data_IF_482472422010
#
_entry.id   IF_482472422010
#
_cell.length_a   1.000
_cell.length_b   1.000
_cell.length_c   1.000
_cell.angle_alpha   90.00
_cell.angle_beta   90.00
_cell.angle_gamma   90.00
#
_symmetry.space_group_name_H-M   'P 1'
#
loop_
_entity.id
_entity.type
_entity.pdbx_description
1 polymer ?
#
# COMPACT_ATOMS: atom_id res chain seq x y z
N UNK A 1 0.57 46.64 -31.37
CA UNK A 1 1.44 45.99 -30.24
C UNK A 1 0.92 44.68 -29.74
N UNK A 2 1.30 44.00 -30.68
CA UNK A 2 0.41 42.42 -30.34
C UNK A 2 0.47 41.78 -29.69
N UNK A 3 -0.81 41.49 -28.84
CA UNK A 3 -0.87 40.50 -27.77
C UNK A 3 -0.83 38.90 -28.78
N UNK A 4 0.21 37.97 -28.47
CA UNK A 4 0.62 36.35 -28.43
C UNK A 4 -0.69 35.69 -27.38
N UNK A 5 -1.16 35.49 -27.97
CA UNK A 5 -2.32 33.81 -27.20
C UNK A 5 -1.55 32.67 -27.83
N UNK A 6 -1.01 32.22 -27.72
CA UNK A 6 -0.57 30.78 -27.58
C UNK A 6 -1.84 29.51 -27.03
N UNK A 7 -2.49 29.04 -27.69
CA UNK A 7 -4.17 28.45 -27.51
C UNK A 7 -3.11 26.84 -27.82
N UNK A 8 -2.45 26.34 -26.75
CA UNK A 8 -1.76 25.03 -26.86
C UNK A 8 -3.05 23.89 -26.94
N UNK A 9 -3.68 23.72 -28.06
CA UNK A 9 -4.37 22.49 -28.22
C UNK A 9 -4.08 20.71 -27.70
N UNK A 10 -4.85 21.17 -26.62
CA UNK A 10 -4.80 19.43 -25.88
C UNK A 10 -5.77 18.49 -26.40
N UNK A 11 -5.07 17.86 -27.06
CA UNK A 11 -6.16 17.04 -27.86
C UNK A 11 -5.90 15.36 -26.68
N UNK A 12 -6.94 15.71 -26.04
CA UNK A 12 -7.54 14.51 -25.16
C UNK A 12 -7.99 13.22 -26.10
N UNK A 13 -7.15 12.28 -26.05
CA UNK A 13 -6.86 10.84 -26.35
C UNK A 13 -7.85 10.44 -25.57
N UNK A 14 -8.93 10.17 -26.05
CA UNK A 14 -9.71 8.95 -25.22
C UNK A 14 -9.35 7.97 -25.37
N UNK A 15 -8.75 6.79 -24.99
CA UNK A 15 -7.99 5.90 -25.08
C UNK A 15 -8.91 4.91 -24.26
N UNK A 16 -10.35 4.86 -24.69
CA UNK A 16 -11.03 4.00 -24.44
C UNK A 16 -10.40 2.04 -24.64
N UNK A 17 -9.72 1.51 -23.31
CA UNK A 17 -9.26 0.38 -23.34
C UNK A 17 -10.51 -0.40 -22.82
N UNK A 18 -11.41 -1.08 -23.75
CA UNK A 18 -12.25 -2.70 -23.24
C UNK A 18 -11.35 -3.48 -22.96
N UNK A 19 -10.90 -3.45 -21.92
CA UNK A 19 -10.86 -4.77 -21.32
C UNK A 19 -11.38 -6.34 -21.19
N UNK A 20 -11.99 -6.40 -22.49
CA UNK A 20 -12.94 -7.44 -21.92
C UNK A 20 -12.82 -8.72 -21.71
N UNK A 21 -12.68 -8.66 -20.65
CA UNK A 21 -12.39 -9.99 -19.87
C UNK A 21 -13.15 -10.99 -20.13
N UNK A 22 -13.10 -11.79 -21.53
CA UNK A 22 -13.85 -13.28 -21.74
C UNK A 22 -13.12 -13.84 -20.68
N UNK A 23 -14.64 -14.40 -19.51
CA UNK A 23 -14.49 -15.51 -18.81
C UNK A 23 -14.95 -16.15 -19.69
N UNK A 24 -13.97 -17.55 -20.07
CA UNK A 24 -13.88 -18.58 -20.95
C UNK A 24 -14.04 -20.01 -19.32
N UNK A 25 -15.04 -20.26 -19.24
CA UNK A 25 -15.48 -21.37 -18.19
C UNK A 25 -14.26 -22.62 -18.85
N UNK A 26 -13.32 -22.75 -18.12
CA UNK A 26 -12.08 -23.62 -17.94
C UNK A 26 -12.49 -24.79 -17.25
N UNK A 27 -12.84 -25.59 -17.79
CA UNK A 27 -12.87 -26.76 -16.64
C UNK A 27 -12.06 -26.82 -15.58
N UNK A 28 -12.28 -27.58 -14.54
CA UNK A 28 -11.99 -27.79 -13.29
C UNK A 28 -10.27 -27.46 -12.85
N UNK A 29 -9.74 -26.63 -12.72
CA UNK A 29 -8.03 -26.24 -13.40
C UNK A 29 -7.45 -27.68 -12.80
N UNK A 30 -7.00 -28.53 -13.79
CA UNK A 30 -5.77 -29.12 -13.35
C UNK A 30 -4.73 -28.33 -13.04
N UNK A 31 -3.91 -28.74 -12.05
CA UNK A 31 -2.43 -27.48 -11.36
C UNK A 31 -1.88 -27.21 -12.23
N UNK A 32 -2.37 -25.55 -12.42
CA UNK A 32 -1.09 -24.67 -12.92
C UNK A 32 -0.33 -25.35 -13.20
N UNK A 33 0.90 -25.66 -14.51
CA UNK A 33 2.17 -26.20 -14.40
C UNK A 33 2.78 -25.26 -13.61
N UNK A 34 4.18 -25.53 -13.04
CA UNK A 34 4.44 -25.00 -11.78
C UNK A 34 6.00 -24.30 -12.87
N UNK A 35 5.60 -22.76 -12.21
CA UNK A 35 6.54 -21.98 -12.99
C UNK A 35 7.53 -21.40 -12.03
N UNK A 36 8.69 -21.78 -12.95
CA UNK A 36 10.13 -21.59 -12.18
C UNK A 36 10.61 -20.29 -12.81
N UNK A 37 10.10 -19.21 -13.14
CA UNK A 37 10.23 -18.19 -13.22
C UNK A 37 9.38 -17.38 -13.64
N UNK A 38 8.55 -15.81 -14.34
CA UNK A 38 7.62 -15.45 -14.58
C UNK A 38 8.62 -13.86 -14.66
N UNK A 39 7.94 -13.26 -15.89
CA UNK A 39 8.19 -11.48 -15.82
C UNK A 39 6.60 -10.82 -16.33
N UNK A 40 6.36 -10.47 -15.60
CA UNK A 40 4.89 -9.22 -15.71
C UNK A 40 5.59 -7.73 -15.80
N UNK A 41 4.53 -7.04 -16.42
CA UNK A 41 4.58 -5.29 -16.48
C UNK A 41 3.67 -4.35 -16.70
N UNK A 42 3.54 -3.99 -15.87
CA UNK A 42 2.61 -3.36 -15.58
C UNK A 42 2.71 -1.12 -16.10
N UNK A 43 1.74 -0.84 -16.64
CA UNK A 43 2.25 0.65 -16.51
C UNK A 43 0.91 1.34 -15.95
N UNK A 44 0.56 2.01 -15.68
CA UNK A 44 0.12 2.66 -14.72
C UNK A 44 -0.34 4.70 -14.89
N UNK A 45 -1.40 5.53 -15.32
CA UNK A 45 -1.28 6.76 -15.82
C UNK A 45 -2.63 6.95 -14.70
N UNK A 46 -2.12 7.80 -13.55
CA UNK A 46 -3.10 8.57 -12.85
C UNK A 46 -3.54 10.12 -12.94
N UNK A 47 -4.58 10.48 -13.70
CA UNK A 47 -5.09 11.90 -13.68
C UNK A 47 -5.63 12.35 -12.89
N UNK A 48 -5.24 13.30 -12.31
CA UNK A 48 -6.65 13.70 -10.98
C UNK A 48 -6.63 15.34 -11.31
N UNK A 49 -7.76 15.86 -10.85
CA UNK A 49 -8.30 17.18 -11.03
C UNK A 49 -9.69 17.58 -9.61
N UNK A 50 -9.29 18.94 -9.31
CA UNK A 50 -10.06 19.38 -8.85
C UNK A 50 -10.30 21.06 -9.27
N UNK A 51 -11.72 21.04 -8.90
CA UNK A 51 -12.19 22.29 -9.72
C UNK A 51 -11.85 23.53 -8.79
N UNK A 52 -12.38 24.70 -8.90
CA UNK A 52 -12.38 25.96 -8.20
C UNK A 52 -13.49 26.03 -7.26
N UNK A 53 -12.80 25.93 -5.86
CA UNK A 53 -13.26 25.95 -4.45
C UNK A 53 -12.65 26.98 -3.95
N UNK A 54 -13.70 27.70 -2.90
CA UNK A 54 -13.11 28.90 -2.00
C UNK A 54 -12.06 28.37 -0.93
N UNK A 55 -11.48 28.65 -1.10
CA UNK A 55 -9.97 28.80 -0.20
C UNK A 55 -9.89 29.65 0.70
N UNK A 56 -10.46 30.43 1.69
CA UNK A 56 -10.23 31.40 2.45
C UNK A 56 -8.86 31.41 3.73
N UNK A 57 -8.29 30.29 3.52
CA UNK A 57 -7.14 29.93 4.40
C UNK A 57 -6.21 28.87 3.57
N UNK A 58 -5.11 29.76 2.96
CA UNK A 58 -4.00 28.99 2.66
C UNK A 58 -3.05 28.93 3.21
N UNK A 59 -2.04 27.87 2.73
CA UNK A 59 -0.87 27.65 3.51
C UNK A 59 -0.32 26.77 2.74
N UNK A 60 1.59 26.38 3.39
CA UNK A 60 1.80 25.22 2.89
C UNK A 60 1.51 24.01 2.83
N UNK A 61 0.31 23.55 3.78
CA UNK A 61 -0.08 22.30 3.77
C UNK A 61 -1.62 22.42 3.18
N UNK A 62 -2.02 23.24 2.64
CA UNK A 62 -3.67 23.24 1.90
C UNK A 62 -3.86 22.52 0.57
N UNK A 63 -4.65 22.35 0.21
CA UNK A 63 -5.23 21.92 -0.98
C UNK A 63 -5.39 22.98 -1.98
N UNK A 64 -4.45 23.33 -2.73
CA UNK A 64 -4.48 24.23 -4.05
C UNK A 64 -6.33 24.30 -5.16
N UNK A 65 -6.59 25.33 -5.18
CA UNK A 65 -8.32 24.93 -6.12
C UNK A 65 -8.05 24.88 -7.17
N UNK A 66 -8.56 24.56 -8.34
CA UNK A 66 -8.39 24.34 -9.91
C UNK A 66 -6.95 23.94 -10.49
N UNK A 67 -6.76 22.69 -9.94
CA UNK A 67 -5.44 22.00 -10.18
C UNK A 67 -5.34 20.73 -11.00
N UNK A 68 -4.80 20.36 -11.72
CA UNK A 68 -4.53 19.17 -12.83
C UNK A 68 -3.28 18.59 -12.33
N UNK A 69 -3.26 17.36 -11.72
CA UNK A 69 -1.65 16.78 -11.50
C UNK A 69 -2.16 15.11 -12.09
N UNK A 70 -0.90 14.35 -12.68
CA UNK A 70 -1.13 13.58 -12.90
C UNK A 70 0.47 12.24 -12.32
N UNK A 71 0.25 11.24 -12.31
CA UNK A 71 1.17 9.90 -12.22
C UNK A 71 1.23 9.28 -12.93
N UNK A 72 2.65 8.62 -13.19
CA UNK A 72 2.99 7.57 -14.53
C UNK A 72 3.78 6.93 -13.70
N UNK A 73 3.99 5.12 -13.66
CA UNK A 73 4.74 4.50 -13.29
C UNK A 73 4.36 3.28 -13.88
N UNK A 74 5.99 2.91 -14.18
CA UNK A 74 5.89 1.07 -15.05
C UNK A 74 6.89 0.57 -14.14
N UNK A 75 6.26 -0.24 -13.86
CA UNK A 75 6.97 -1.59 -13.17
C UNK A 75 7.05 -3.06 -14.35
N UNK A 76 8.32 -3.85 -13.75
CA UNK A 76 8.22 -4.80 -14.25
C UNK A 76 8.36 -5.96 -12.74
N UNK A 77 7.84 -7.08 -12.93
CA UNK A 77 7.48 -7.70 -12.18
C UNK A 77 8.28 -9.28 -12.39
N UNK A 78 9.88 -9.34 -11.95
CA UNK A 78 10.78 -10.48 -11.90
C UNK A 78 10.87 -11.80 -11.09
N UNK A 79 10.62 -12.62 -11.42
CA UNK A 79 10.09 -14.10 -9.98
C UNK A 79 11.16 -14.92 -11.19
N UNK A 80 11.55 -15.78 -10.00
CA UNK A 80 12.20 -17.08 -10.08
C UNK A 80 12.15 -17.55 -9.33
N UNK A 81 11.97 -19.15 -9.21
CA UNK A 81 12.17 -20.21 -8.05
C UNK A 81 13.48 -21.04 -8.01
N UNK A 82 14.26 -20.10 -6.97
CA UNK A 82 15.62 -20.45 -6.89
C UNK A 82 15.99 -22.26 -6.51
N UNK A 83 14.83 -22.24 -5.76
CA UNK A 83 14.68 -24.11 -5.37
C UNK A 83 13.07 -24.32 -4.50
N UNK A 84 13.06 -25.07 -4.24
CA UNK A 84 11.21 -25.49 -4.35
C UNK A 84 10.85 -24.82 -2.73
N UNK A 85 9.70 -24.25 -3.37
CA UNK A 85 8.86 -23.62 -2.53
C UNK A 85 9.12 -22.03 -2.22
N UNK A 86 10.51 -21.55 -3.00
CA UNK A 86 11.31 -20.30 -2.85
C UNK A 86 10.83 -19.69 -3.93
N UNK A 87 10.78 -18.17 -3.52
CA UNK A 87 10.32 -17.32 -5.01
C UNK A 87 11.15 -15.68 -4.38
N UNK A 88 12.00 -15.68 -5.74
CA UNK A 88 12.77 -14.48 -5.45
C UNK A 88 12.07 -13.40 -6.51
N UNK A 89 12.52 -12.20 -5.92
CA UNK A 89 11.32 -11.44 -6.92
C UNK A 89 12.18 -10.26 -6.72
N UNK A 90 12.11 -9.33 -8.06
CA UNK A 90 12.83 -7.97 -8.29
C UNK A 90 11.76 -6.92 -8.83
N UNK A 91 11.13 -6.16 -8.62
CA UNK A 91 10.59 -5.11 -8.54
C UNK A 91 11.12 -3.81 -9.44
N UNK A 92 12.00 -3.66 -10.37
CA UNK A 92 12.35 -2.22 -10.94
C UNK A 92 11.03 -1.28 -11.64
N UNK A 93 11.04 -0.25 -11.20
CA UNK A 93 9.92 0.64 -11.48
C UNK A 93 10.59 1.90 -12.00
N UNK A 94 9.76 2.77 -13.01
CA UNK A 94 10.20 3.87 -13.27
C UNK A 94 8.88 4.88 -12.75
N UNK A 95 9.32 5.94 -12.05
CA UNK A 95 7.87 6.27 -11.47
C UNK A 95 8.61 7.93 -12.05
N UNK A 96 6.96 8.82 -12.25
CA UNK A 96 6.95 10.43 -12.61
C UNK A 96 5.71 10.92 -12.17
N UNK A 97 6.18 11.72 -11.64
CA UNK A 97 5.05 12.90 -11.60
C UNK A 97 4.50 13.17 -9.74
N UNK A 98 3.06 13.75 -9.80
CA UNK A 98 2.83 14.65 -8.11
C UNK A 98 1.34 14.28 -8.04
N UNK A 99 0.88 14.31 -6.95
CA UNK A 99 -0.18 14.23 -6.47
C UNK A 99 -1.04 15.13 -6.35
N UNK A 100 -2.17 15.86 -6.19
CA UNK A 100 -3.00 16.87 -5.68
C UNK A 100 -2.29 17.49 -4.94
N UNK A 101 -1.70 19.05 -5.31
CA UNK A 101 -0.92 19.85 -3.96
C UNK A 101 0.05 18.67 -3.08
N UNK A 102 0.60 17.52 -4.16
CA UNK A 102 1.54 17.04 -3.40
C UNK A 102 1.39 16.14 -2.13
N UNK A 103 -0.31 16.03 -2.39
CA UNK A 103 -0.80 15.16 -1.09
C UNK A 103 -1.09 15.80 -0.02
N UNK A 104 -1.21 17.37 0.05
CA UNK A 104 -1.09 17.67 0.93
C UNK A 104 -3.15 18.32 1.12
N UNK A 105 -3.41 18.76 2.13
CA UNK A 105 -4.43 19.89 2.14
C UNK A 105 -6.34 18.97 2.08
N UNK A 106 -6.03 17.33 2.19
CA UNK A 106 -7.10 16.37 2.47
C UNK A 106 -6.37 15.49 3.65
N UNK A 107 -7.14 14.77 4.52
CA UNK A 107 -7.21 14.31 5.48
C UNK A 107 -7.21 12.66 4.48
N UNK A 108 -7.70 11.94 3.92
CA UNK A 108 -7.74 11.31 3.29
C UNK A 108 -7.37 11.21 1.73
N UNK A 109 -5.75 11.09 1.94
CA UNK A 109 -5.01 11.45 0.68
C UNK A 109 -6.10 10.93 -1.42
N UNK A 110 -5.93 12.03 -2.18
CA UNK A 110 -7.03 11.50 -2.63
C UNK A 110 -6.27 10.41 -3.79
N UNK A 111 -5.25 10.14 -4.01
CA UNK A 111 -4.37 9.32 -4.38
C UNK A 111 -3.80 8.36 -3.94
N UNK A 112 -3.48 7.11 -3.63
CA UNK A 112 -2.58 6.47 -3.36
C UNK A 112 -1.12 6.05 -4.34
N UNK A 113 -1.88 6.17 -5.75
CA UNK A 113 -0.97 6.47 -6.95
C UNK A 113 0.12 7.34 -7.00
N UNK A 114 -0.60 8.67 -6.17
CA UNK A 114 0.75 9.58 -5.61
C UNK A 114 1.11 9.52 -4.85
N UNK A 115 3.01 9.09 -4.47
CA UNK A 115 3.17 9.29 -3.78
C UNK A 115 4.17 10.50 -2.71
N UNK A 116 4.35 10.78 -1.59
CA UNK A 116 4.47 11.88 -1.10
C UNK A 116 5.63 12.85 -1.36
N UNK A 117 6.57 12.02 -2.33
CA UNK A 117 7.76 12.83 -3.17
C UNK A 117 7.33 12.72 -4.48
N UNK A 118 7.47 13.69 -5.53
CA UNK A 118 7.50 13.21 -6.79
C UNK A 118 7.91 13.98 -7.38
N UNK A 119 8.26 14.14 -9.05
CA UNK A 119 9.13 14.39 -9.92
C UNK A 119 8.78 14.94 -11.14
N UNK A 120 9.33 15.68 -11.97
CA UNK A 120 8.57 16.16 -13.48
C UNK A 120 9.53 14.97 -13.92
N UNK A 121 10.81 14.60 -13.84
CA UNK A 121 11.62 14.00 -14.86
C UNK A 121 11.22 12.29 -14.50
N UNK A 122 11.05 11.30 -15.71
CA UNK A 122 11.11 9.82 -15.01
C UNK A 122 12.19 9.60 -14.25
N UNK A 123 12.30 9.03 -13.01
CA UNK A 123 13.52 8.13 -12.01
C UNK A 123 13.00 7.10 -11.57
N UNK A 124 14.07 6.25 -11.75
CA UNK A 124 14.23 4.87 -11.26
C UNK A 124 14.03 4.59 -10.03
N UNK A 125 13.38 3.25 -9.42
CA UNK A 125 13.04 2.49 -7.68
C UNK A 125 13.35 1.37 -8.25
N UNK A 126 14.11 0.72 -7.34
CA UNK A 126 14.01 -0.54 -6.85
C UNK A 126 12.83 -1.15 -5.30
N UNK A 127 11.09 -0.82 -5.88
CA UNK A 127 10.34 -0.96 -5.18
C UNK A 127 10.35 -2.53 -3.95
N UNK A 128 10.57 -3.51 -4.65
CA UNK A 128 10.18 -4.78 -4.03
C UNK A 128 11.92 -5.20 -4.33
N UNK A 129 12.40 -6.29 -3.59
CA UNK A 129 13.51 -6.38 -3.05
C UNK A 129 13.28 -8.28 -2.23
N UNK A 130 12.51 -8.89 -2.38
CA UNK A 130 12.26 -10.22 -1.41
C UNK A 130 12.35 -11.75 -1.77
N UNK A 131 12.82 -12.68 -0.73
CA UNK A 131 12.49 -13.91 -1.07
C UNK A 131 11.65 -14.34 -0.21
N UNK A 132 10.66 -15.31 -0.71
CA UNK A 132 9.32 -15.51 -0.25
C UNK A 132 10.14 -17.29 0.20
N UNK A 133 9.67 -18.02 1.22
CA UNK A 133 9.30 -19.12 1.24
C UNK A 133 8.17 -19.44 2.14
N UNK A 134 7.87 -20.85 1.21
CA UNK A 134 6.46 -21.55 1.61
C UNK A 134 6.93 -22.81 1.58
N UNK A 135 6.77 -23.30 2.81
CA UNK A 135 6.60 -24.64 4.02
C UNK A 135 5.29 -25.19 3.92
N UNK A 136 5.16 -26.08 3.37
CA UNK A 136 3.68 -26.67 3.55
C UNK A 136 3.66 -28.02 4.22
N UNK A 137 2.60 -27.58 4.96
CA UNK A 137 2.39 -28.11 6.40
C UNK A 137 1.67 -29.56 5.84
N UNK A 138 -0.16 -29.30 4.53
CA UNK A 138 -0.20 -30.19 4.41
C UNK A 138 -1.75 -29.95 4.28
N UNK A 139 -3.09 -30.58 4.18
CA UNK A 139 -4.33 -30.50 3.75
C UNK A 139 -4.28 -30.41 1.90
N UNK A 140 -5.66 -29.56 1.84
CA UNK A 140 -5.81 -29.78 0.34
C UNK A 140 -4.77 -29.24 -0.35
N UNK A 141 -5.04 -29.61 -2.01
CA UNK A 141 -3.85 -29.05 -2.32
C UNK A 141 -4.33 -28.02 -3.19
N UNK A 142 -4.33 -26.65 -3.19
CA UNK A 142 -5.00 -25.43 -4.18
C UNK A 142 -3.80 -24.99 -5.44
N UNK A 143 -4.95 -24.97 -6.61
CA UNK A 143 -4.27 -24.36 -7.61
C UNK A 143 -4.02 -22.57 -7.31
N UNK A 144 -2.62 -22.61 -7.83
CA UNK A 144 -2.40 -21.12 -7.47
C UNK A 144 -1.85 -20.47 -9.20
N UNK A 145 -2.92 -19.64 -9.39
CA UNK A 145 -2.22 -18.69 -10.72
C UNK A 145 -1.04 -18.08 -10.76
N UNK A 146 -0.54 -17.52 -11.76
CA UNK A 146 0.49 -17.06 -11.91
C UNK A 146 0.04 -15.38 -12.21
N UNK A 147 0.71 -14.50 -11.19
CA UNK A 147 0.33 -13.15 -11.01
C UNK A 147 1.55 -12.57 -10.90
N UNK A 148 1.66 -10.91 -11.13
CA UNK A 148 2.43 -9.87 -10.10
C UNK A 148 2.75 -10.76 -9.08
N UNK A 149 3.95 -10.72 -8.78
CA UNK A 149 4.59 -11.13 -7.01
C UNK A 149 4.28 -12.32 -6.86
N UNK A 150 3.61 -13.16 -7.96
CA UNK A 150 3.36 -15.22 -7.70
C UNK A 150 3.41 -15.55 -8.83
N UNK A 151 3.99 -16.54 -8.14
CA UNK A 151 4.27 -18.21 -9.52
C UNK A 151 3.46 -19.19 -9.66
N UNK A 152 3.03 -19.56 -10.61
CA UNK A 152 1.97 -20.08 -10.77
C UNK A 152 2.68 -21.99 -10.38
N UNK A 153 1.32 -22.51 -9.82
CA UNK A 153 1.67 -23.87 -9.41
C UNK A 153 0.72 -24.70 -8.09
N UNK A 154 1.09 -25.40 -7.04
CA UNK A 154 0.37 -25.51 -6.28
C UNK A 154 1.12 -25.33 -4.72
N UNK A 155 0.45 -24.77 -3.97
CA UNK A 155 0.19 -24.84 -2.82
C UNK A 155 -0.85 -25.77 -1.70
N UNK A 156 -0.65 -26.02 -0.16
CA UNK A 156 -1.04 -26.19 0.53
C UNK A 156 -1.63 -25.74 1.60
N UNK A 157 -3.39 -26.15 1.90
CA UNK A 157 -3.90 -25.42 2.53
C UNK A 157 -3.11 -25.15 3.81
N UNK A 158 -3.34 -25.48 4.57
CA UNK A 158 -2.24 -26.14 5.88
C UNK A 158 -0.36 -25.42 5.20
N UNK A 159 -0.23 -24.17 5.26
CA UNK A 159 1.31 -23.77 4.91
C UNK A 159 1.88 -22.80 5.78
N UNK A 160 3.31 -22.70 6.14
CA UNK A 160 3.95 -21.63 6.64
C UNK A 160 4.31 -20.65 5.51
N UNK A 161 4.60 -19.01 5.24
CA UNK A 161 5.10 -18.26 4.50
C UNK A 161 6.02 -17.94 5.19
N UNK A 162 7.20 -17.54 4.17
CA UNK A 162 8.43 -16.28 5.71
C UNK A 162 8.66 -15.73 3.97
N UNK A 163 8.54 -14.21 4.16
CA UNK A 163 8.77 -13.46 3.49
C UNK A 163 9.79 -12.34 4.16
N UNK A 164 10.59 -12.09 3.23
CA UNK A 164 12.32 -11.56 3.58
C UNK A 164 12.92 -10.03 2.72
N UNK A 165 13.24 -9.16 2.79
CA UNK A 165 13.48 -7.98 1.70
C UNK A 165 13.13 -7.02 2.27
N UNK A 166 12.74 -6.54 0.83
CA UNK A 166 12.30 -5.04 0.70
C UNK A 166 10.90 -5.32 0.12
N UNK A 167 10.48 -4.74 0.83
CA UNK A 167 8.58 -5.09 0.37
C UNK A 167 7.03 -4.34 0.79
N UNK A 168 6.22 -3.83 0.35
CA UNK A 168 4.93 -3.08 1.39
C UNK A 168 4.98 -4.07 2.28
N UNK A 169 4.43 -3.30 3.63
CA UNK A 169 3.61 -4.09 4.52
C UNK A 169 2.41 -4.38 3.97
N UNK A 170 1.29 -3.30 3.72
CA UNK A 170 0.39 -3.92 2.62
C UNK A 170 0.09 -4.79 1.96
N UNK A 171 1.40 -5.47 1.99
CA UNK A 171 1.36 -6.48 0.28
C UNK A 171 1.24 -8.03 1.32
N UNK A 172 1.30 -7.97 3.04
CA UNK A 172 1.39 -9.22 3.83
C UNK A 172 -0.24 -8.86 4.42
N UNK A 173 -0.07 -7.84 5.28
CA UNK A 173 -1.24 -7.02 6.80
C UNK A 173 -2.17 -6.22 5.63
N UNK A 174 -3.39 -6.37 6.29
CA UNK A 174 -4.98 -5.80 5.72
C UNK A 174 -5.39 -5.43 4.48
N UNK A 175 -4.84 -6.66 3.61
CA UNK A 175 -5.04 -6.97 2.49
C UNK A 175 -6.45 -6.95 2.59
N UNK A 176 -7.20 -6.52 0.89
CA UNK A 176 -8.77 -6.77 0.99
C UNK A 176 -8.96 -7.28 -0.81
N UNK A 177 -9.54 -7.83 -0.69
CA UNK A 177 -9.97 -8.22 -2.28
C UNK A 177 -11.09 -7.04 -3.28
N UNK A 178 -11.25 -6.14 -2.51
CA UNK A 178 -12.16 -5.08 -3.42
C UNK A 178 -11.71 -3.59 -2.92
N UNK A 179 -10.91 -3.62 -2.28
CA UNK A 179 -10.45 -2.25 -1.83
C UNK A 179 -8.92 -2.35 -1.29
N UNK A 180 -7.90 -2.08 -2.28
CA UNK A 180 -5.98 -2.63 -1.81
C UNK A 180 -5.16 -2.13 -3.18
N UNK A 181 -5.76 -2.24 -4.25
CA UNK A 181 -4.57 -2.28 -5.28
C UNK A 181 -5.63 -0.67 -5.80
N UNK A 182 -4.55 0.14 -5.35
CA UNK A 182 -4.76 1.81 -6.20
C UNK A 182 -4.64 1.78 -7.74
N UNK A 183 -3.94 0.88 -8.09
CA UNK A 183 -4.03 0.81 -9.69
C UNK A 183 -5.34 -0.15 -10.80
N UNK A 184 -5.54 -0.53 -9.27
CA UNK A 184 -7.08 -1.45 -10.05
C UNK A 184 -8.34 -1.38 -9.22
N UNK A 185 -8.43 -0.79 -8.26
CA UNK A 185 -9.55 -0.71 -7.21
C UNK A 185 -9.93 0.86 -7.02
N UNK A 186 -9.33 1.08 -6.21
CA UNK A 186 -9.91 2.88 -5.99
C UNK A 186 -8.22 3.74 -5.76
N UNK A 187 -8.46 4.93 -5.92
CA UNK A 187 -7.49 6.01 -5.77
C UNK A 187 -7.10 6.34 -4.47
N UNK A 188 -8.50 6.34 -3.59
CA UNK A 188 -8.36 6.99 -2.12
C UNK A 188 -7.26 6.51 -1.04
N UNK A 189 -6.29 7.07 -0.25
CA UNK A 189 -6.03 6.58 0.39
C UNK A 189 -6.44 5.29 1.53
N UNK A 190 -7.27 6.64 2.20
CA UNK A 190 -8.48 5.85 3.65
C UNK A 190 -9.07 4.88 2.71
N UNK A 191 -9.08 4.86 1.07
CA UNK A 191 -10.15 3.32 0.98
C UNK A 191 -8.96 2.04 0.91
N UNK A 192 -8.01 2.15 0.30
CA UNK A 192 -7.30 1.16 -0.33
C UNK A 192 -6.80 0.23 1.18
N UNK A 193 -6.43 1.42 1.71
CA UNK A 193 -6.07 0.66 3.53
C UNK A 193 -6.91 1.17 4.17
N UNK A 194 -6.85 0.58 5.43
CA UNK A 194 -7.17 1.49 6.53
C UNK A 194 -6.51 2.58 6.87
N UNK A 195 -7.52 3.30 7.17
CA UNK A 195 -6.38 5.05 7.20
C UNK A 195 -6.02 5.31 8.54
N UNK A 196 -5.93 4.79 9.21
CA UNK A 196 -5.34 4.48 10.74
C UNK A 196 -4.34 4.19 10.92
N UNK A 197 -3.76 3.23 9.89
CA UNK A 197 -3.03 2.30 9.71
C UNK A 197 -1.30 2.87 9.12
N UNK A 198 -0.65 3.47 9.93
CA UNK A 198 0.55 3.98 9.55
C UNK A 198 1.32 3.00 9.80
N UNK A 199 1.78 2.59 8.50
CA UNK A 199 2.75 1.49 8.45
C UNK A 199 4.17 1.96 7.96
N UNK A 200 4.65 1.09 8.31
CA UNK A 200 6.53 1.63 8.18
C UNK A 200 6.71 1.39 6.74
N UNK A 201 7.22 2.56 6.32
CA UNK A 201 7.90 2.54 4.81
C UNK A 201 8.77 4.14 4.49
N UNK A 202 9.48 3.95 3.50
CA UNK A 202 10.31 5.02 2.58
C UNK A 202 8.72 6.06 2.33
N UNK A 203 9.17 7.25 1.54
CA UNK A 203 8.08 7.76 0.79
C UNK A 203 7.60 7.04 -0.28
N UNK A 204 7.59 6.01 -0.70
CA UNK A 204 6.99 5.14 -1.37
C UNK A 204 5.98 3.78 -1.24
N UNK A 205 5.74 3.91 0.37
CA UNK A 205 5.39 3.02 0.90
C UNK A 205 5.78 1.32 0.92
N UNK A 206 7.14 1.59 0.70
CA UNK A 206 8.37 0.07 1.21
C UNK A 206 8.77 0.13 2.43
N UNK A 207 8.99 -1.08 2.51
CA UNK A 207 9.95 -1.18 4.02
C UNK A 207 10.81 -2.04 3.67
N UNK A 208 12.11 -2.12 4.05
CA UNK A 208 13.16 -3.81 4.67
C UNK A 208 12.07 -4.44 5.93
N UNK A 209 12.14 -5.60 6.42
CA UNK A 209 11.13 -6.30 7.22
C UNK A 209 11.45 -7.88 6.78
N UNK A 210 10.47 -8.56 7.84
CA UNK A 210 10.55 -9.84 7.62
C UNK A 210 9.07 -9.92 7.74
N UNK A 211 8.05 -11.02 7.06
CA UNK A 211 6.95 -11.58 7.44
C UNK A 211 6.28 -12.96 7.65
N UNK A 212 6.05 -13.37 8.47
CA UNK A 212 5.72 -14.98 9.11
C UNK A 212 4.06 -15.09 8.59
N UNK A 213 3.60 -15.94 7.88
CA UNK A 213 2.14 -16.28 7.80
C UNK A 213 1.55 -17.82 7.88
N UNK A 214 1.37 -17.92 8.94
CA UNK A 214 0.46 -19.60 9.25
C UNK A 214 -0.83 -19.69 8.81
N UNK A 215 -0.63 -20.89 7.69
CA UNK A 215 -2.08 -20.89 6.98
C UNK A 215 -3.00 -22.38 7.70
N UNK A 216 -3.58 -21.85 8.48
CA UNK A 216 -4.30 -23.34 9.54
C UNK A 216 -6.12 -23.74 8.82
N UNK A 217 -6.65 -24.19 7.95
CA UNK A 217 -7.91 -24.36 7.87
C UNK A 217 -8.39 -23.13 7.57
N UNK A 218 -9.63 -22.64 8.00
CA UNK A 218 -10.19 -21.32 7.35
C UNK A 218 -9.30 -20.35 8.56
N UNK A 219 -8.32 -19.94 9.22
CA UNK A 219 -7.92 -18.94 9.51
C UNK A 219 -6.10 -18.92 8.69
N UNK A 220 -6.11 -17.68 9.18
CA UNK A 220 -4.10 -16.96 9.04
C UNK A 220 -3.46 -16.46 10.03
N UNK A 221 -2.60 -16.80 10.28
CA UNK A 221 -1.93 -15.57 12.09
C UNK A 221 -0.81 -15.42 10.73
N UNK A 222 -1.06 -13.75 10.86
CA UNK A 222 0.41 -13.09 10.22
C UNK A 222 1.13 -11.93 11.56
N UNK A 223 2.40 -12.43 11.65
CA UNK A 223 2.95 -11.28 12.46
C UNK A 223 4.45 -10.87 11.44
N UNK A 224 4.95 -9.71 11.76
CA UNK A 224 5.77 -8.81 10.98
C UNK A 224 6.43 -7.77 11.84
N UNK A 225 7.64 -7.66 11.23
CA UNK A 225 8.69 -6.26 11.64
C UNK A 225 9.40 -5.62 10.06
N UNK A 226 9.27 -4.80 10.38
CA UNK A 226 9.73 -3.74 9.49
C UNK A 226 10.80 -2.58 10.10
N UNK A 227 11.27 -1.62 9.18
CA UNK A 227 12.18 -0.77 9.65
C UNK A 227 11.33 0.70 9.41
N UNK A 228 11.12 1.62 9.83
CA UNK A 228 10.41 2.73 9.84
C UNK A 228 11.61 3.82 8.88
N UNK A 229 10.89 4.67 8.75
CA UNK A 229 11.67 6.10 8.19
C UNK A 229 12.63 6.19 8.81
N UNK A 230 14.17 7.34 8.72
CA UNK A 230 14.99 7.95 9.63
C UNK A 230 13.89 9.16 9.80
N UNK A 231 13.51 9.75 9.37
CA UNK A 231 12.50 10.94 9.89
C UNK A 231 11.22 10.56 9.24
N UNK A 232 9.91 10.92 9.85
CA UNK A 232 8.22 11.15 9.36
C UNK A 232 8.49 10.85 7.59
N UNK A 233 7.99 10.15 7.08
CA UNK A 233 7.63 10.67 5.71
C UNK A 233 8.90 10.31 4.56
N UNK A 234 10.16 9.87 5.27
CA UNK A 234 11.24 10.11 5.06
C UNK A 234 11.41 9.36 3.28
N UNK A 235 12.35 9.56 2.31
CA UNK A 235 12.92 8.73 1.27
C UNK A 235 14.04 7.54 1.75
N UNK A 236 14.27 7.61 3.17
CA UNK A 236 15.48 6.93 3.74
C UNK A 236 14.95 5.89 5.15
N UNK A 237 14.94 4.70 4.69
CA UNK A 237 14.39 4.04 5.90
C UNK A 237 15.94 3.65 7.07
N UNK A 238 15.61 3.35 8.41
CA UNK A 238 16.58 3.41 9.42
C UNK A 238 17.19 2.04 8.31
N UNK A 239 18.78 1.70 9.66
CA UNK A 239 19.48 0.99 9.16
C UNK A 239 19.73 -0.12 9.91
N UNK A 240 19.82 -0.07 11.25
CA UNK A 240 20.04 -0.38 12.85
C UNK A 240 19.16 -1.07 13.27
N UNK A 241 17.94 -0.80 12.83
CA UNK A 241 16.65 -1.38 13.87
C UNK A 241 16.52 -0.48 14.63
N UNK A 242 16.80 0.63 15.06
CA UNK A 242 16.03 1.13 16.40
C UNK A 242 15.39 2.40 16.27
N UNK A 243 15.06 1.94 15.09
CA UNK A 243 13.56 2.31 14.74
C UNK A 243 12.25 1.38 13.90
N UNK A 244 11.45 0.72 14.24
CA UNK A 244 10.47 -0.39 13.99
C UNK A 244 9.54 -0.65 13.97
N UNK A 245 8.56 -1.15 13.38
CA UNK A 245 7.12 -1.37 13.53
C UNK A 245 6.85 -3.17 14.09
N UNK A 246 6.31 -3.74 14.57
CA UNK A 246 5.84 -4.72 14.58
C UNK A 246 4.39 -5.02 14.25
N UNK A 247 3.78 -5.61 13.37
CA UNK A 247 2.88 -6.61 13.11
C UNK A 247 2.16 -7.43 13.28
N UNK A 248 1.09 -7.65 13.95
CA UNK A 248 0.59 -8.86 14.39
C UNK A 248 -1.23 -8.59 13.70
N UNK A 249 -1.72 -9.52 12.38
CA UNK A 249 -3.11 -9.65 11.99
C UNK A 249 -2.77 -11.46 12.33
N UNK A 250 -4.35 -11.47 12.79
CA UNK A 250 -5.53 -12.86 12.48
C UNK A 250 -6.95 -12.70 11.54
N UNK A 251 -7.04 -13.62 10.36
CA UNK A 251 -8.37 -13.44 9.86
C UNK A 251 -8.71 -14.57 9.38
N UNK A 252 -10.06 -14.64 9.72
CA UNK A 252 -10.89 -15.72 9.72
C UNK A 252 -11.33 -15.96 8.22
N UNK A 253 -11.37 -16.95 7.12
CA UNK A 253 -12.42 -17.23 6.15
C UNK A 253 -13.65 -17.76 6.26
N UNK A 254 -14.48 -16.91 5.95
CA UNK A 254 -15.82 -17.86 5.81
C UNK A 254 -16.66 -17.92 4.60
N UNK A 255 -17.62 -18.40 4.64
CA UNK A 255 -18.61 -18.74 3.44
C UNK A 255 -20.18 -17.98 4.27
N UNK A 256 -20.60 -17.28 3.53
CA UNK A 256 -22.50 -17.03 3.96
C UNK A 256 -23.03 -17.19 2.72
N UNK A 257 -23.98 -18.33 2.74
CA UNK A 257 -24.96 -18.16 0.93
C UNK A 257 -23.96 -18.54 0.22
N UNK A 258 -23.10 -19.83 0.49
CA UNK A 258 -21.94 -20.01 -0.63
C UNK A 258 -20.97 -19.08 -1.21
N UNK A 259 -21.19 -17.69 -0.75
CA UNK A 259 -20.16 -16.80 -0.84
C UNK A 259 -19.50 -16.61 -0.41
N UNK A 260 -17.83 -16.34 -0.54
CA UNK A 260 -16.67 -16.14 0.06
C UNK A 260 -16.44 -15.33 1.10
N UNK A 261 -16.06 -14.47 2.25
CA UNK A 261 -16.16 -13.62 2.99
C UNK A 261 -14.86 -13.91 3.76
N UNK A 262 -13.96 -12.64 4.58
CA UNK A 262 -13.08 -12.74 5.29
C UNK A 262 -13.36 -11.88 6.64
N UNK A 263 -13.09 -11.56 7.92
CA UNK A 263 -13.00 -10.76 8.61
C UNK A 263 -11.24 -11.02 9.23
N UNK A 264 -10.56 -10.09 9.23
CA UNK A 264 -9.39 -9.53 9.40
C UNK A 264 -9.09 -8.66 10.85
N UNK A 265 -8.28 -8.86 11.89
CA UNK A 265 -8.09 -7.56 13.22
C UNK A 265 -6.44 -7.78 13.33
N UNK A 266 -6.24 -6.55 13.28
CA UNK A 266 -4.48 -6.31 13.01
C UNK A 266 -4.53 -5.13 14.35
N UNK A 267 -3.06 -5.31 14.48
CA UNK A 267 -2.58 -4.29 15.10
C UNK A 267 -1.40 -3.85 15.11
N UNK A 268 -0.62 -2.53 15.26
CA UNK A 268 0.78 -2.54 14.98
C UNK A 268 1.17 -1.64 15.72
N UNK A 269 2.44 -1.49 15.99
CA UNK A 269 2.74 -0.80 17.16
C UNK A 269 4.38 0.17 16.28
N UNK A 270 4.78 1.04 16.13
CA UNK A 270 5.95 1.93 15.42
C UNK A 270 6.45 1.93 16.84
N UNK A 271 7.61 1.69 17.05
CA UNK A 271 8.66 2.34 18.09
C UNK A 271 9.49 3.48 17.05
N UNK A 272 9.68 4.52 18.06
CA UNK A 272 10.39 5.40 17.00
C UNK A 272 10.86 6.74 18.10
N UNK A 273 11.35 7.68 17.52
CA UNK A 273 11.15 9.12 18.43
C UNK A 273 10.08 9.70 17.55
N UNK A 274 8.84 9.78 18.49
CA UNK A 274 7.62 10.75 17.96
C UNK A 274 7.55 12.27 18.81
N UNK A 275 7.03 12.84 18.04
CA UNK A 275 6.60 14.32 19.12
C UNK A 275 4.97 13.92 19.83
N UNK A 276 4.91 14.31 21.04
CA UNK A 276 3.61 14.38 21.37
C UNK A 276 3.03 15.69 21.02
N UNK A 277 1.60 15.43 20.53
CA UNK A 277 0.77 16.40 20.09
C UNK A 277 0.41 17.37 21.22
N UNK A 278 0.60 17.13 22.95
CA UNK A 278 0.44 18.30 23.62
C UNK A 278 1.58 18.60 24.16
N UNK A 279 2.45 18.22 23.91
CA UNK A 279 4.14 19.20 23.67
C UNK A 279 4.05 20.25 22.51
N UNK A 280 3.29 19.71 21.31
CA UNK A 280 3.73 20.42 19.84
C UNK A 280 2.91 22.16 20.84
N UNK A 281 1.45 21.86 21.17
CA UNK A 281 0.46 22.98 21.49
C UNK A 281 1.14 23.81 22.86
N UNK A 282 1.54 23.07 23.77
CA UNK A 282 1.81 23.32 24.67
C UNK A 282 3.04 24.56 24.58
N UNK A 283 4.17 23.96 23.48
CA UNK A 283 5.29 24.81 22.65
C UNK A 283 4.74 25.96 22.23
N UNK A 284 3.48 25.99 21.16
CA UNK A 284 2.66 27.34 20.55
C UNK A 284 2.38 28.27 21.06
N UNK A 285 1.55 27.00 22.22
CA UNK A 285 0.95 28.44 23.38
C UNK A 285 2.12 29.70 24.07
N UNK A 286 3.34 28.88 24.52
CA UNK A 286 4.12 29.47 25.07
C UNK A 286 5.27 30.45 24.28
N UNK A 287 5.32 30.33 22.70
CA UNK A 287 6.22 31.54 22.10
C UNK A 287 5.37 31.52 20.53
N UNK A 288 4.14 31.51 20.60
CA UNK A 288 3.64 32.16 19.76
C UNK A 288 3.71 31.49 18.35
N UNK A 289 4.66 30.96 18.49
CA UNK A 289 4.73 30.20 16.92
C UNK A 289 4.79 28.86 16.69
N UNK A 290 4.46 28.43 15.39
CA UNK A 290 4.31 27.08 15.26
C UNK A 290 6.00 26.23 15.55
N UNK A 291 5.81 24.93 16.55
CA UNK A 291 7.42 24.30 17.14
C UNK A 291 7.51 24.11 15.79
N UNK A 292 8.89 23.52 15.72
CA UNK A 292 9.70 22.16 15.41
C UNK A 292 9.67 21.09 16.13
N UNK A 293 8.43 20.26 15.43
CA UNK A 293 8.05 18.59 15.53
C UNK A 293 9.31 17.95 15.72
N UNK A 294 10.89 18.16 15.35
CA UNK A 294 11.86 17.39 15.11
C UNK A 294 12.65 17.38 16.54
N UNK A 295 12.48 18.94 17.03
CA UNK A 295 13.26 19.23 18.65
C UNK A 295 12.72 18.85 19.74
N UNK A 296 11.29 17.90 19.66
CA UNK A 296 10.07 17.56 20.51
C UNK A 296 10.05 16.24 20.66
N UNK A 297 10.74 15.64 19.70
CA UNK A 297 10.77 13.88 19.65
C UNK A 297 11.31 13.00 20.30
N UNK A 298 11.04 12.18 21.04
CA UNK A 298 11.67 11.68 22.36
C UNK A 298 11.09 9.77 21.73
N UNK A 299 12.01 8.97 22.22
CA UNK A 299 11.59 6.91 22.08
C UNK A 299 10.39 7.18 22.64
N UNK A 300 9.28 6.58 22.13
CA UNK A 300 7.79 6.21 21.96
C UNK A 300 7.48 5.12 21.37
N UNK A 301 6.58 4.69 21.47
CA UNK A 301 5.62 3.72 20.78
C UNK A 301 4.02 4.07 20.27
N UNK A 302 4.10 4.13 19.37
CA UNK A 302 2.41 4.71 18.84
C UNK A 302 1.97 3.12 18.23
N UNK A 303 0.97 2.79 19.10
CA UNK A 303 0.01 1.45 18.99
C UNK A 303 -1.29 2.11 18.20
N UNK A 304 -1.50 1.24 17.66
CA UNK A 304 -2.98 0.84 16.54
C UNK A 304 -3.44 -0.19 16.24
N UNK A 305 -4.92 -0.31 16.08
CA UNK A 305 -5.24 -1.50 15.79
C UNK A 305 -6.90 -1.38 14.90
N UNK A 306 -6.81 -2.28 13.97
CA UNK A 306 -7.93 -1.94 13.18
C UNK A 306 -8.46 -3.29 12.50
N UNK A 307 -9.68 -3.23 12.24
CA UNK A 307 -10.49 -4.27 11.55
C UNK A 307 -11.01 -4.03 10.09
N UNK A 308 -10.81 -5.42 8.96
CA UNK A 308 -11.35 -5.43 7.86
C UNK A 308 -11.97 -6.08 7.52
N UNK A 309 -12.95 -6.32 7.21
CA UNK A 309 -14.28 -7.01 6.85
C UNK A 309 -14.55 -6.96 5.13
N UNK A 310 -14.46 -8.29 4.33
CA UNK A 310 -15.30 -8.18 3.05
C UNK A 310 -16.02 -9.38 2.93
N UNK A 311 -16.71 -9.27 2.19
CA UNK A 311 -18.24 -10.19 1.85
C UNK A 311 -18.88 -10.23 0.12
N UNK A 312 -18.26 -11.40 0.12
CA UNK A 312 -19.22 -10.97 -1.34
C UNK A 312 -20.37 -11.59 -1.17
N UNK A 313 -21.30 -10.83 -2.04
CA UNK A 313 -23.16 -11.13 -1.76
C UNK A 313 -23.87 -11.51 -2.77
N UNK A 314 -23.23 -11.41 -4.26
CA UNK A 314 -23.45 -12.00 -5.46
C UNK A 314 -22.59 -12.19 -5.88
N UNK A 315 -22.16 -12.98 -6.98
CA UNK A 315 -20.95 -13.01 -7.89
C UNK A 315 -21.28 -11.92 -8.91
N UNK A 316 -21.60 -10.82 -8.66
CA UNK A 316 -21.48 -9.22 -9.23
C UNK A 316 -20.99 -8.11 -8.05
N UNK A 317 -21.48 -8.47 -6.62
CA UNK A 317 -21.31 -7.57 -5.50
C UNK A 317 -21.02 -8.05 -4.94
N UNK A 318 -19.43 -7.48 -3.88
CA UNK A 318 -18.71 -7.23 -3.04
C UNK A 318 -19.45 -6.14 -2.53
N UNK A 319 -18.97 -6.36 -0.75
CA UNK A 319 -18.95 -5.46 0.02
C UNK A 319 -17.52 -5.72 1.04
N UNK A 320 -17.36 -4.51 1.65
CA UNK A 320 -16.21 -4.29 2.49
C UNK A 320 -16.61 -3.09 2.99
N UNK A 321 -15.81 -2.96 4.58
CA UNK A 321 -15.77 -2.11 6.00
C UNK A 321 -14.07 -2.04 5.98
N UNK A 322 -13.49 -1.43 6.73
CA UNK A 322 -11.98 -0.91 7.08
C UNK A 322 -12.84 -0.21 8.13
N UNK A 323 -12.22 0.16 9.70
CA UNK A 323 -12.25 0.45 11.06
C UNK A 323 -11.09 0.61 11.60
N UNK A 324 -10.71 1.50 12.36
CA UNK A 324 -9.57 1.61 12.82
C UNK A 324 -9.41 2.80 13.88
N UNK A 325 -8.45 2.66 14.85
CA UNK A 325 -8.30 3.52 15.87
C UNK A 325 -6.55 3.79 16.31
N UNK A 326 -5.89 4.72 16.33
CA UNK A 326 -4.56 4.92 16.65
C UNK A 326 -4.07 5.85 17.87
N UNK A 327 -3.50 5.43 18.48
CA UNK A 327 -3.05 6.52 19.36
C UNK A 327 -2.63 7.93 19.04
N UNK A 328 -3.68 8.89 18.98
CA UNK A 328 -3.50 10.21 18.87
C UNK A 328 -2.68 10.78 19.53
N UNK A 329 -2.00 10.65 20.65
CA UNK A 329 -1.63 11.19 21.12
C UNK A 329 0.08 11.85 20.68
N UNK A 330 0.69 11.10 19.32
CA UNK A 330 1.93 11.10 18.62
C UNK A 330 1.46 11.87 17.64
N UNK A 331 2.20 12.16 16.66
CA UNK A 331 2.03 12.40 15.53
C UNK A 331 2.50 11.07 14.51
N UNK A 332 1.64 11.16 13.31
CA UNK A 332 1.81 9.82 12.45
C UNK A 332 3.56 10.04 12.30
N UNK A 333 3.87 9.17 11.63
CA UNK A 333 5.37 8.60 10.98
C UNK A 333 5.61 8.49 9.57
N UNK A 334 4.78 7.61 9.01
CA UNK A 334 5.22 6.97 7.71
C UNK A 334 4.21 6.73 6.78
N UNK A 335 3.79 5.56 6.64
CA UNK A 335 2.81 5.46 5.18
C UNK A 335 1.22 5.88 5.94
#
# INVERSE_FOLDING_TARGET
MMRNHSWARLAAMALVSTVTQTARAEDTPSAAPQESFAVHGQATVVAQAVTGFANPYSGDNSLAPSQIKETFDATLYLGVQPWRGAELWANPEIDQGFGLSNTLGVAGFPSAEAYKVGKSSPYFRLQRLFLRQTVLLGGERIAVAGAANQLAGSQSADRLVLTVGKFGVGDVFDTNRYAHDPRGDFLNWAIVDTGNFDYAADAWGYSYGAAAEWYRGPWTLRLGAFNLSKVPNGEVLETGYGQYELDAEIEHRHTIGSHPGAVRLAVFGNHGRFARLDEAVAAFNAKGSIPDLATLRRPATRLGGQLNIEQEVTGTLGLFLRAGVSDGRYEAYDF
#
